data_IF_353577377028
#
_entry.id   IF_353577377028
#
_cell.length_a   1.000
_cell.length_b   1.000
_cell.length_c   1.000
_cell.angle_alpha   90.00
_cell.angle_beta   90.00
_cell.angle_gamma   90.00
#
_symmetry.space_group_name_H-M   'P 1'
#
loop_
_entity.id
_entity.type
_entity.pdbx_description
1 polymer ?
#
# COMPACT_ATOMS: atom_id res chain seq x y z
N UNK A 1 -129.12 -19.84 -7.54
CA UNK A 1 -129.97 -20.66 -6.32
C UNK A 1 -129.18 -21.76 -6.19
N UNK A 2 -128.82 -21.96 -4.84
CA UNK A 2 -128.09 -23.38 -3.94
C UNK A 2 -129.62 -23.93 -4.07
N UNK A 3 -129.63 -25.41 -4.96
CA UNK A 3 -130.80 -26.16 -4.78
C UNK A 3 -130.43 -27.27 -3.57
N UNK A 4 -131.58 -27.61 -2.97
CA UNK A 4 -130.95 -28.59 -1.80
C UNK A 4 -130.57 -29.96 -2.65
N UNK A 5 -129.99 -30.91 -1.24
CA UNK A 5 -129.19 -32.35 -2.08
C UNK A 5 -130.33 -32.80 -2.22
N UNK A 6 -131.80 -33.14 -1.67
CA UNK A 6 -132.84 -34.14 -2.22
C UNK A 6 -133.38 -33.50 -3.51
N UNK A 7 -133.49 -32.65 -4.15
CA UNK A 7 -133.77 -32.22 -5.19
C UNK A 7 -132.69 -32.36 -6.11
N UNK A 8 -131.08 -32.47 -6.07
CA UNK A 8 -130.30 -32.99 -6.72
C UNK A 8 -129.98 -34.34 -7.10
N UNK A 9 -130.70 -35.02 -5.67
CA UNK A 9 -130.37 -36.66 -6.00
C UNK A 9 -131.41 -36.93 -7.05
N UNK A 10 -133.04 -36.26 -6.57
CA UNK A 10 -133.68 -36.58 -8.19
C UNK A 10 -133.19 -37.09 -9.16
N UNK A 11 -132.56 -36.13 -9.69
CA UNK A 11 -131.90 -36.27 -11.07
C UNK A 11 -131.03 -37.21 -11.72
N UNK A 12 -130.17 -37.75 -10.94
CA UNK A 12 -129.52 -39.03 -11.13
C UNK A 12 -130.40 -40.19 -10.93
N UNK A 13 -131.26 -40.23 -10.21
CA UNK A 13 -132.07 -41.75 -9.82
C UNK A 13 -133.07 -41.60 -11.02
N UNK A 14 -133.40 -40.84 -11.82
CA UNK A 14 -134.22 -40.57 -12.98
C UNK A 14 -133.88 -40.64 -14.09
N UNK A 15 -132.49 -41.04 -14.35
CA UNK A 15 -131.39 -40.98 -15.32
C UNK A 15 -131.56 -39.73 -16.24
N UNK A 16 -131.72 -38.75 -16.01
CA UNK A 16 -131.65 -37.61 -16.86
C UNK A 16 -130.18 -36.73 -16.43
N UNK A 17 -129.58 -36.75 -17.67
CA UNK A 17 -127.96 -35.66 -17.41
C UNK A 17 -127.82 -34.65 -17.14
N UNK A 18 -127.18 -34.29 -15.64
CA UNK A 18 -127.33 -33.10 -15.57
C UNK A 18 -126.47 -32.35 -16.39
N UNK A 19 -126.73 -30.64 -16.34
CA UNK A 19 -125.90 -30.10 -17.27
C UNK A 19 -124.70 -29.50 -16.10
N UNK A 20 -124.01 -28.79 -17.19
CA UNK A 20 -122.55 -28.57 -16.43
C UNK A 20 -122.35 -27.49 -15.19
N UNK A 21 -123.43 -26.69 -15.27
CA UNK A 21 -123.40 -25.62 -13.99
C UNK A 21 -123.73 -26.75 -12.98
N UNK A 22 -125.03 -28.01 -13.21
CA UNK A 22 -125.63 -28.72 -11.86
C UNK A 22 -124.44 -29.48 -11.79
N UNK A 23 -123.43 -30.09 -12.34
CA UNK A 23 -122.27 -30.84 -11.78
C UNK A 23 -121.45 -29.55 -10.91
N UNK A 24 -121.27 -28.57 -11.15
CA UNK A 24 -120.22 -27.28 -10.82
C UNK A 24 -120.78 -26.95 -9.18
N UNK A 25 -122.29 -27.20 -9.23
CA UNK A 25 -123.00 -26.83 -7.92
C UNK A 25 -122.98 -27.66 -7.15
N UNK A 26 -122.92 -29.13 -7.41
CA UNK A 26 -122.83 -30.36 -7.17
C UNK A 26 -121.14 -30.31 -5.68
N UNK A 27 -120.15 -29.96 -6.82
CA UNK A 27 -118.80 -30.09 -6.51
C UNK A 27 -118.86 -28.85 -5.21
N UNK A 28 -118.84 -27.80 -5.81
CA UNK A 28 -118.86 -26.51 -4.77
C UNK A 28 -119.92 -27.03 -3.10
N UNK A 29 -120.47 -27.55 -3.46
CA UNK A 29 -121.54 -28.09 -2.48
C UNK A 29 -121.03 -29.08 -1.59
N UNK A 30 -120.52 -30.37 -2.16
CA UNK A 30 -119.86 -31.25 -1.62
C UNK A 30 -118.20 -30.49 -0.58
N UNK A 31 -117.96 -29.62 -1.39
CA UNK A 31 -116.33 -28.79 -0.54
C UNK A 31 -116.94 -27.89 0.02
N UNK A 32 -117.75 -27.32 0.36
CA UNK A 32 -118.79 -26.55 1.33
C UNK A 32 -118.89 -27.06 2.51
N UNK A 33 -119.70 -28.49 1.72
CA UNK A 33 -119.83 -29.03 3.47
C UNK A 33 -119.44 -29.71 4.18
N UNK A 34 -117.98 -29.84 3.24
CA UNK A 34 -116.78 -30.14 4.06
C UNK A 34 -116.00 -29.61 5.13
N UNK A 35 -116.64 -27.92 5.19
CA UNK A 35 -115.32 -26.76 5.47
C UNK A 35 -116.58 -26.40 6.32
N UNK A 36 -116.67 -26.16 8.27
CA UNK A 36 -116.76 -25.52 8.84
C UNK A 36 -116.31 -23.96 8.36
N UNK A 37 -117.02 -22.94 9.10
CA UNK A 37 -116.66 -21.36 8.93
C UNK A 37 -115.24 -21.61 9.43
N UNK A 38 -114.12 -20.89 9.05
CA UNK A 38 -112.70 -21.54 9.13
C UNK A 38 -111.84 -20.03 9.14
N UNK A 39 -110.86 -19.97 10.54
CA UNK A 39 -110.01 -19.48 10.43
C UNK A 39 -108.56 -19.61 9.33
N UNK A 40 -108.11 -18.29 9.23
CA UNK A 40 -107.19 -18.14 8.04
C UNK A 40 -106.10 -19.63 8.46
N UNK A 41 -105.19 -19.66 7.67
CA UNK A 41 -103.59 -20.63 7.61
C UNK A 41 -104.25 -22.81 7.27
N UNK A 42 -105.61 -22.64 6.80
CA UNK A 42 -105.93 -23.96 6.82
C UNK A 42 -105.31 -25.00 5.61
N UNK A 43 -104.78 -26.36 5.98
CA UNK A 43 -104.09 -27.39 4.76
C UNK A 43 -105.01 -28.30 4.47
N UNK A 44 -105.32 -28.45 3.35
CA UNK A 44 -106.23 -30.05 2.78
C UNK A 44 -105.10 -31.10 3.13
N UNK A 45 -105.42 -31.96 3.85
CA UNK A 45 -104.82 -33.15 3.79
C UNK A 45 -105.71 -34.55 2.70
N UNK A 46 -105.14 -35.25 2.08
CA UNK A 46 -105.74 -36.14 1.36
C UNK A 46 -105.59 -37.54 1.93
N UNK A 47 -105.97 -38.02 2.51
CA UNK A 47 -105.46 -39.45 2.73
C UNK A 47 -104.99 -40.57 1.95
N UNK A 48 -104.84 -41.52 2.16
CA UNK A 48 -104.29 -42.63 1.52
C UNK A 48 -105.16 -43.33 0.79
N UNK A 49 -106.54 -43.13 1.38
CA UNK A 49 -107.87 -43.64 0.37
C UNK A 49 -108.61 -42.60 -0.51
N UNK A 50 -107.83 -41.56 -0.93
CA UNK A 50 -108.49 -40.17 -1.23
C UNK A 50 -109.33 -39.63 -0.93
N UNK A 51 -109.74 -39.67 1.03
CA UNK A 51 -110.75 -38.62 1.78
C UNK A 51 -109.70 -37.29 1.85
N UNK A 52 -110.49 -36.23 1.63
CA UNK A 52 -110.09 -34.93 1.74
C UNK A 52 -110.61 -34.44 2.74
N UNK A 53 -109.62 -34.30 3.80
CA UNK A 53 -109.74 -33.90 4.95
C UNK A 53 -109.07 -32.00 5.64
N UNK A 54 -109.60 -31.10 6.51
CA UNK A 54 -109.02 -30.14 6.51
C UNK A 54 -108.55 -30.45 7.83
N UNK A 55 -107.24 -29.67 7.98
CA UNK A 55 -106.35 -29.94 9.05
C UNK A 55 -105.21 -28.24 9.24
N UNK A 56 -105.10 -28.10 10.94
CA UNK A 56 -104.30 -26.50 10.98
C UNK A 56 -103.13 -27.01 10.18
N UNK A 57 -102.33 -25.30 10.11
CA UNK A 57 -100.94 -25.11 9.38
C UNK A 57 -100.36 -26.24 10.44
N UNK A 58 -99.08 -26.59 9.78
CA UNK A 58 -98.14 -27.73 10.25
C UNK A 58 -97.05 -26.35 10.28
N UNK A 59 -96.58 -25.72 11.98
CA UNK A 59 -95.37 -25.77 12.52
C UNK A 59 -94.13 -26.54 12.43
N UNK A 60 -93.62 -26.36 11.34
CA UNK A 60 -92.22 -26.77 11.33
C UNK A 60 -91.22 -26.00 11.80
N UNK A 61 -90.72 -26.68 13.45
CA UNK A 61 -89.75 -26.05 13.80
C UNK A 61 -88.50 -25.30 13.43
N UNK A 62 -88.55 -24.15 13.50
CA UNK A 62 -87.04 -23.09 13.56
C UNK A 62 -86.20 -23.57 14.09
N UNK A 63 -84.85 -23.71 13.11
CA UNK A 63 -83.25 -24.20 13.81
C UNK A 63 -82.74 -22.71 13.72
N UNK A 64 -81.90 -22.13 14.53
CA UNK A 64 -80.94 -20.76 14.11
C UNK A 64 -79.47 -21.71 15.12
N UNK A 65 -78.59 -20.77 14.89
CA UNK A 65 -77.14 -21.19 15.54
C UNK A 65 -77.32 -19.85 16.66
N UNK A 66 -76.71 -20.03 17.65
CA UNK A 66 -76.61 -18.73 18.57
C UNK A 66 -75.08 -18.18 17.89
N UNK A 67 -75.24 -17.24 18.21
CA UNK A 67 -73.70 -16.25 18.29
C UNK A 67 -72.48 -16.91 19.19
N UNK A 68 -70.92 -16.64 18.54
CA UNK A 68 -69.84 -17.78 19.42
C UNK A 68 -69.90 -16.64 20.56
N UNK A 69 -70.33 -16.98 21.52
CA UNK A 69 -70.00 -16.25 23.27
C UNK A 69 -68.61 -16.18 23.90
N UNK A 70 -67.76 -15.89 23.97
CA UNK A 70 -67.17 -15.73 25.03
C UNK A 70 -65.97 -17.09 25.60
N UNK A 71 -66.90 -18.36 25.38
CA UNK A 71 -66.38 -19.81 25.38
C UNK A 71 -65.98 -20.42 24.33
N UNK A 72 -65.65 -20.05 22.84
CA UNK A 72 -65.83 -20.92 22.24
C UNK A 72 -66.98 -21.64 21.36
N UNK A 73 -67.94 -21.90 21.72
CA UNK A 73 -68.75 -22.30 21.72
C UNK A 73 -70.13 -22.04 20.95
N UNK A 74 -70.47 -23.06 19.69
CA UNK A 74 -72.20 -22.60 19.13
C UNK A 74 -72.91 -23.51 19.75
N UNK A 75 -74.45 -22.98 19.77
CA UNK A 75 -75.79 -23.65 20.14
C UNK A 75 -76.33 -23.88 19.13
N UNK A 76 -77.04 -25.13 18.62
CA UNK A 76 -78.04 -25.66 17.72
C UNK A 76 -79.22 -24.94 18.27
N UNK A 77 -80.21 -23.92 18.34
CA UNK A 77 -81.15 -23.51 19.05
C UNK A 77 -82.61 -24.03 18.01
N UNK A 78 -83.51 -24.68 18.72
CA UNK A 78 -84.89 -24.75 18.15
C UNK A 78 -86.05 -24.33 18.93
N UNK A 79 -86.56 -23.15 18.16
CA UNK A 79 -87.29 -22.23 18.89
C UNK A 79 -86.55 -21.31 19.92
N UNK A 80 -85.78 -21.30 19.38
CA UNK A 80 -84.96 -20.14 20.83
C UNK A 80 -84.46 -20.58 21.65
N UNK A 81 -84.64 -22.40 22.09
CA UNK A 81 -84.09 -22.69 22.84
C UNK A 81 -82.89 -23.93 22.54
N UNK A 82 -81.68 -23.90 23.46
CA UNK A 82 -80.11 -24.58 23.08
C UNK A 82 -80.83 -26.47 23.29
N UNK A 83 -80.22 -27.03 22.01
CA UNK A 83 -80.46 -28.88 21.77
C UNK A 83 -79.42 -28.97 21.40
N UNK A 84 -78.53 -28.36 21.18
CA UNK A 84 -77.36 -29.28 21.11
C UNK A 84 -76.04 -28.01 21.00
N UNK A 85 -74.95 -28.49 21.38
CA UNK A 85 -73.57 -27.81 21.90
C UNK A 85 -72.68 -28.16 20.88
N UNK A 86 -71.85 -27.92 20.39
CA UNK A 86 -70.54 -27.71 19.42
C UNK A 86 -69.73 -26.62 20.89
N UNK A 87 -68.40 -27.56 20.71
CA UNK A 87 -67.09 -26.69 21.56
C UNK A 87 -66.21 -26.97 20.20
N UNK A 88 -65.79 -25.36 19.80
CA UNK A 88 -64.81 -25.31 19.26
C UNK A 88 -63.76 -24.93 19.40
N UNK A 89 -63.48 -25.13 20.69
CA UNK A 89 -61.82 -24.96 20.98
C UNK A 89 -60.95 -26.37 20.92
N UNK A 90 -61.25 -27.10 20.30
CA UNK A 90 -60.54 -28.16 19.43
C UNK A 90 -59.77 -27.70 18.11
N UNK A 91 -60.46 -26.48 17.33
CA UNK A 91 -60.53 -26.32 16.26
C UNK A 91 -60.00 -24.66 15.91
N UNK A 92 -60.22 -24.42 17.28
CA UNK A 92 -59.28 -22.79 17.53
C UNK A 92 -58.15 -22.60 18.05
N UNK A 93 -57.39 -23.36 17.85
CA UNK A 93 -55.82 -23.29 18.03
C UNK A 93 -55.00 -21.90 18.24
N UNK A 94 -54.95 -21.46 19.18
CA UNK A 94 -54.24 -20.71 19.86
C UNK A 94 -53.30 -20.33 21.18
N UNK A 95 -53.30 -21.39 22.17
CA UNK A 95 -52.67 -21.69 23.15
C UNK A 95 -51.50 -22.87 23.09
N UNK A 96 -51.13 -23.42 21.96
CA UNK A 96 -50.04 -24.45 21.58
C UNK A 96 -49.03 -23.96 21.26
N UNK A 97 -48.65 -23.27 20.98
CA UNK A 97 -46.87 -22.26 20.33
C UNK A 97 -46.63 -21.67 21.59
N UNK A 98 -45.61 -22.26 22.03
CA UNK A 98 -45.15 -21.65 23.38
C UNK A 98 -44.33 -19.69 22.67
N UNK A 99 -44.60 -19.28 23.08
CA UNK A 99 -44.41 -17.74 22.67
C UNK A 99 -42.87 -17.29 23.35
N UNK A 100 -42.15 -16.50 22.58
CA UNK A 100 -40.85 -15.87 22.70
C UNK A 100 -40.91 -15.25 23.67
N UNK A 101 -40.42 -15.57 24.97
CA UNK A 101 -39.84 -15.26 26.39
C UNK A 101 -38.87 -13.85 26.31
N UNK A 102 -37.61 -14.40 26.19
CA UNK A 102 -36.53 -13.34 25.47
C UNK A 102 -35.39 -14.23 24.49
N UNK A 103 -34.00 -13.93 24.64
CA UNK A 103 -33.03 -13.95 23.58
C UNK A 103 -32.22 -13.30 24.14
N UNK A 104 -30.75 -13.99 23.78
CA UNK A 104 -29.50 -13.25 24.01
C UNK A 104 -28.57 -14.20 22.91
N UNK A 105 -27.42 -13.36 22.09
CA UNK A 105 -26.83 -13.60 21.36
C UNK A 105 -25.41 -13.87 21.62
N UNK A 106 -24.97 -14.46 21.62
CA UNK A 106 -23.02 -15.44 22.00
C UNK A 106 -21.95 -14.42 21.39
N UNK A 107 -20.85 -14.33 22.08
CA UNK A 107 -19.86 -14.16 21.32
C UNK A 107 -19.13 -14.49 19.32
N UNK A 108 -20.27 -15.42 19.57
CA UNK A 108 -19.84 -16.51 18.19
C UNK A 108 -21.22 -15.59 17.79
N UNK A 109 -22.10 -15.01 17.66
CA UNK A 109 -23.23 -15.02 16.99
C UNK A 109 -24.53 -16.09 17.21
N UNK A 110 -24.54 -16.96 18.00
CA UNK A 110 -25.36 -17.66 18.13
C UNK A 110 -26.05 -17.00 18.97
N UNK A 111 -27.79 -16.78 18.92
CA UNK A 111 -28.98 -16.25 19.15
C UNK A 111 -29.68 -17.30 19.82
N UNK A 112 -29.93 -17.65 21.02
CA UNK A 112 -30.79 -18.48 21.93
C UNK A 112 -32.06 -17.94 22.13
N UNK A 113 -32.81 -18.46 21.82
CA UNK A 113 -34.10 -17.95 22.19
C UNK A 113 -34.73 -18.59 23.46
N UNK A 114 -35.24 -18.03 24.40
CA UNK A 114 -36.69 -19.06 25.20
C UNK A 114 -38.04 -18.74 25.13
N UNK A 115 -38.72 -19.58 24.97
CA UNK A 115 -40.48 -19.77 25.16
C UNK A 115 -40.98 -19.72 26.88
N UNK A 116 -41.92 -19.48 26.71
CA UNK A 116 -42.70 -19.02 28.02
C UNK A 116 -42.55 -20.67 28.74
N UNK A 117 -42.77 -21.38 27.92
CA UNK A 117 -42.67 -23.38 28.38
C UNK A 117 -41.27 -23.81 29.06
N UNK A 118 -40.08 -22.35 28.82
CA UNK A 118 -38.93 -22.62 29.16
C UNK A 118 -38.04 -23.87 27.92
N UNK A 119 -38.71 -23.92 26.66
CA UNK A 119 -37.99 -24.66 25.43
C UNK A 119 -37.18 -23.88 25.20
N UNK A 120 -36.02 -23.69 24.26
CA UNK A 120 -35.08 -23.09 23.38
C UNK A 120 -34.94 -23.30 22.18
N UNK A 121 -34.73 -22.42 21.61
CA UNK A 121 -34.48 -22.36 20.54
C UNK A 121 -33.03 -22.10 19.90
N UNK A 122 -32.11 -22.12 19.00
CA UNK A 122 -30.77 -21.67 18.15
C UNK A 122 -31.07 -21.08 16.90
N UNK A 123 -30.34 -19.81 16.64
CA UNK A 123 -30.52 -19.14 15.12
C UNK A 123 -29.18 -18.49 15.14
N UNK A 124 -28.31 -19.35 14.23
CA UNK A 124 -26.78 -18.59 13.80
C UNK A 124 -27.21 -17.55 13.05
N UNK A 125 -26.70 -16.30 13.76
CA UNK A 125 -26.77 -14.85 13.35
C UNK A 125 -25.41 -14.48 13.26
N UNK A 126 -24.33 -14.86 13.01
CA UNK A 126 -22.66 -14.93 12.74
C UNK A 126 -23.02 -14.12 11.38
N UNK A 127 -23.51 -14.26 10.81
CA UNK A 127 -23.47 -13.59 9.39
C UNK A 127 -23.88 -12.02 9.47
N UNK A 128 -24.82 -11.85 10.59
CA UNK A 128 -24.66 -10.29 10.85
C UNK A 128 -23.77 -9.54 12.00
N UNK A 129 -23.10 -10.28 11.98
CA UNK A 129 -21.47 -9.53 12.66
C UNK A 129 -21.01 -9.36 11.00
N UNK A 130 -20.89 -7.82 11.30
CA UNK A 130 -20.09 -6.94 10.44
C UNK A 130 -18.54 -7.51 10.95
N UNK A 131 -17.71 -7.62 9.25
CA UNK A 131 -16.23 -8.03 9.01
C UNK A 131 -15.70 -7.11 9.54
N UNK A 132 -15.31 -6.57 10.76
CA UNK A 132 -14.30 -5.13 10.63
C UNK A 132 -12.79 -5.92 9.95
N UNK A 133 -12.50 -4.65 9.12
CA UNK A 133 -11.30 -4.90 8.19
C UNK A 133 -10.09 -5.19 9.28
N UNK A 134 -9.83 -6.64 8.73
CA UNK A 134 -8.64 -6.77 9.48
C UNK A 134 -7.10 -6.30 8.42
N UNK A 135 -6.51 -5.65 9.33
CA UNK A 135 -5.62 -4.76 8.35
C UNK A 135 -4.22 -5.72 8.89
N UNK A 136 -3.13 -5.71 7.61
CA UNK A 136 -1.94 -6.44 8.09
C UNK A 136 -0.94 -5.38 7.77
N UNK A 137 -0.19 -5.04 8.40
CA UNK A 137 1.18 -4.64 8.65
C UNK A 137 2.02 -5.30 7.93
N UNK A 138 2.57 -4.37 6.51
CA UNK A 138 3.75 -4.78 5.71
C UNK A 138 5.14 -4.04 6.59
N UNK A 139 6.27 -4.91 6.08
CA UNK A 139 7.26 -4.36 6.44
C UNK A 139 7.82 -2.69 7.07
N UNK A 140 8.21 -2.54 8.00
CA UNK A 140 7.89 -0.72 8.67
C UNK A 140 6.78 -0.28 8.50
N UNK A 141 5.76 -1.03 8.80
CA UNK A 141 4.46 -0.56 9.33
C UNK A 141 4.32 -0.92 10.32
N UNK A 142 3.34 0.08 11.84
CA UNK A 142 2.90 -0.69 13.03
C UNK A 142 1.33 -0.04 12.51
N UNK A 143 0.26 -0.89 13.14
CA UNK A 143 -0.96 -0.54 12.95
C UNK A 143 -1.35 -0.44 14.52
N UNK A 144 -1.98 -0.21 14.89
CA UNK A 144 -2.40 0.45 16.18
C UNK A 144 -4.15 -0.36 16.02
N UNK A 145 -4.75 -1.07 16.05
CA UNK A 145 -5.82 -1.72 15.57
C UNK A 145 -6.69 -1.85 17.34
N UNK A 146 -6.72 -0.69 18.23
CA UNK A 146 -7.55 -0.33 19.04
C UNK A 146 -8.98 -0.41 18.71
N UNK A 147 -8.80 0.54 17.80
CA UNK A 147 -9.89 1.16 17.25
C UNK A 147 -10.19 0.05 16.00
N UNK A 148 -10.63 -0.51 15.30
CA UNK A 148 -10.86 -1.36 14.22
C UNK A 148 -11.66 -0.62 12.90
N UNK A 149 -12.16 0.45 13.05
CA UNK A 149 -13.11 1.05 11.94
C UNK A 149 -11.91 2.35 11.94
N UNK A 150 -10.83 2.85 12.80
CA UNK A 150 -10.11 3.97 12.86
C UNK A 150 -8.46 3.27 13.04
N UNK A 151 -7.62 2.80 12.23
CA UNK A 151 -6.71 2.21 12.86
C UNK A 151 -5.54 3.26 12.86
N UNK A 152 -4.99 3.35 13.70
CA UNK A 152 -3.46 4.36 13.68
C UNK A 152 -2.50 3.73 13.06
N UNK A 153 -2.39 4.02 11.45
CA UNK A 153 -0.79 3.83 10.66
C UNK A 153 0.12 4.19 10.41
N UNK A 154 1.29 3.99 11.77
CA UNK A 154 2.71 4.33 11.16
C UNK A 154 3.77 3.98 10.37
N UNK A 155 3.74 5.09 9.89
CA UNK A 155 5.24 4.05 8.87
C UNK A 155 6.57 4.52 9.58
N UNK A 156 7.30 3.64 10.39
CA UNK A 156 8.60 3.87 10.09
C UNK A 156 9.36 4.06 9.30
N UNK A 157 9.54 5.47 8.75
CA UNK A 157 10.50 5.86 7.70
C UNK A 157 11.69 4.69 7.27
N UNK A 158 11.40 3.71 6.63
CA UNK A 158 12.17 2.60 6.48
C UNK A 158 13.61 3.28 5.69
N UNK A 159 14.45 2.80 6.41
CA UNK A 159 16.04 3.38 6.63
C UNK A 159 16.32 4.15 5.14
N UNK A 160 15.55 4.95 5.13
CA UNK A 160 15.65 6.14 3.86
C UNK A 160 16.12 7.51 4.10
N UNK A 161 16.85 7.48 5.76
CA UNK A 161 17.38 8.50 5.75
C UNK A 161 18.39 8.94 4.51
N UNK A 162 18.41 10.49 4.20
CA UNK A 162 19.38 10.63 3.73
C UNK A 162 21.12 10.36 4.39
N UNK A 163 21.90 9.62 3.86
CA UNK A 163 22.53 9.56 4.15
C UNK A 163 23.55 10.46 3.88
N UNK A 164 23.94 11.43 5.27
CA UNK A 164 23.86 12.30 5.37
C UNK A 164 25.84 11.99 5.79
N UNK A 165 26.96 12.60 4.74
CA UNK A 165 28.62 12.63 5.15
C UNK A 165 28.28 13.93 5.45
N UNK A 166 29.37 13.88 6.50
CA UNK A 166 30.25 14.37 7.36
C UNK A 166 31.46 13.92 7.68
N UNK A 167 32.53 15.30 7.32
CA UNK A 167 34.07 15.43 7.34
C UNK A 167 34.29 15.89 8.70
N UNK A 168 34.94 14.89 9.25
CA UNK A 168 35.57 15.28 10.49
C UNK A 168 36.98 15.64 10.55
N UNK A 169 37.17 16.96 10.46
CA UNK A 169 38.54 18.03 9.98
C UNK A 169 40.01 17.26 10.77
N UNK A 170 39.42 16.83 12.40
CA UNK A 170 40.37 16.03 13.42
C UNK A 170 41.13 14.81 12.86
N UNK A 171 40.23 13.99 12.75
CA UNK A 171 40.25 12.93 12.26
C UNK A 171 40.61 12.53 10.78
N UNK A 172 39.94 13.54 9.84
CA UNK A 172 40.14 13.36 8.51
C UNK A 172 39.03 12.41 8.06
N UNK A 173 38.09 12.03 8.82
CA UNK A 173 37.09 10.77 8.52
C UNK A 173 35.97 11.54 7.64
N UNK A 174 35.45 10.48 6.78
CA UNK A 174 34.25 11.06 6.37
C UNK A 174 33.06 9.72 7.25
N UNK A 175 32.27 10.42 7.64
CA UNK A 175 31.20 9.95 8.37
C UNK A 175 29.99 9.76 8.05
N UNK A 176 29.58 8.64 7.98
CA UNK A 176 27.97 8.21 7.45
C UNK A 176 27.34 8.17 8.55
N UNK A 177 25.74 9.22 8.42
CA UNK A 177 24.71 9.29 9.43
C UNK A 177 24.02 7.45 9.75
N UNK A 178 24.37 6.57 9.05
CA UNK A 178 23.28 5.22 8.68
C UNK A 178 24.20 4.42 9.58
N UNK A 179 25.81 4.82 9.51
CA UNK A 179 26.60 3.65 10.40
C UNK A 179 27.31 2.78 9.32
N UNK A 180 26.84 2.98 7.94
CA UNK A 180 27.35 1.67 7.18
C UNK A 180 28.24 2.94 6.27
N UNK A 181 28.92 2.69 5.99
CA UNK A 181 30.48 3.50 5.01
C UNK A 181 30.35 3.73 3.84
N UNK A 182 30.42 5.20 3.61
CA UNK A 182 30.42 5.44 2.45
C UNK A 182 32.01 5.23 1.48
N UNK A 183 31.68 4.28 0.78
CA UNK A 183 32.88 4.36 -0.23
C UNK A 183 33.38 5.64 -1.62
N UNK A 184 34.41 6.10 -0.80
CA UNK A 184 34.62 7.58 -1.93
C UNK A 184 36.29 7.05 -2.36
N UNK A 185 35.42 6.40 -3.97
CA UNK A 185 36.26 5.93 -4.84
C UNK A 185 38.13 7.40 -4.99
N UNK A 186 38.87 6.46 -5.09
CA UNK A 186 40.34 7.30 -5.58
C UNK A 186 39.69 8.32 -6.92
N UNK A 187 40.08 9.51 -7.22
CA UNK A 187 39.89 10.05 -8.51
C UNK A 187 40.76 9.70 -9.45
N UNK A 188 39.96 9.16 -10.78
CA UNK A 188 40.76 8.77 -12.28
C UNK A 188 40.05 9.30 -13.20
N UNK A 189 40.63 9.58 -14.75
CA UNK A 189 39.77 9.59 -15.19
C UNK A 189 37.87 9.19 -15.57
N UNK A 190 38.09 8.43 -14.76
CA UNK A 190 36.37 8.25 -14.99
C UNK A 190 35.46 8.39 -13.77
N UNK A 191 36.61 8.16 -12.47
CA UNK A 191 36.01 8.18 -11.35
C UNK A 191 35.73 9.38 -11.00
N UNK A 192 34.68 10.38 -9.92
CA UNK A 192 34.90 11.49 -9.82
C UNK A 192 35.13 11.34 -8.03
N UNK A 193 36.43 10.99 -7.54
CA UNK A 193 37.31 10.70 -5.99
C UNK A 193 37.42 11.28 -5.75
N UNK A 194 38.38 10.51 -4.15
CA UNK A 194 38.91 11.31 -3.04
C UNK A 194 40.57 11.73 -4.34
N UNK A 195 41.17 12.83 -4.30
CA UNK A 195 42.40 12.97 -4.42
C UNK A 195 43.88 12.35 -4.04
N UNK A 196 44.43 11.59 -4.47
CA UNK A 196 45.87 10.79 -4.16
C UNK A 196 46.10 11.16 -3.50
N UNK A 197 46.78 10.67 -1.89
CA UNK A 197 47.75 10.95 -0.96
C UNK A 197 49.03 11.82 -1.56
N UNK A 198 49.65 13.33 -1.19
CA UNK A 198 50.40 13.55 -1.39
C UNK A 198 50.38 14.15 -2.93
N UNK A 199 49.03 14.55 -3.71
CA UNK A 199 49.43 14.75 -4.93
C UNK A 199 49.58 15.96 -5.00
N UNK A 200 49.52 17.13 -3.94
CA UNK A 200 49.93 18.69 -3.40
C UNK A 200 50.93 18.49 -2.48
N UNK A 201 51.91 18.80 -2.87
CA UNK A 201 52.69 19.32 -1.68
C UNK A 201 54.28 20.17 -2.03
N UNK A 202 54.56 21.13 -1.14
CA UNK A 202 55.27 22.00 -1.29
C UNK A 202 56.52 21.91 -0.28
N UNK A 203 57.86 22.28 -0.74
CA UNK A 203 58.70 22.22 0.64
C UNK A 203 60.01 22.94 -0.53
N UNK A 204 60.89 22.93 0.44
CA UNK A 204 62.56 23.22 0.32
C UNK A 204 63.25 21.59 0.47
N UNK A 205 64.63 21.93 -0.59
CA UNK A 205 65.33 20.74 -1.04
C UNK A 205 66.71 21.48 -0.67
N UNK A 206 67.95 20.30 -0.81
CA UNK A 206 69.33 20.25 -0.67
C UNK A 206 70.21 19.93 -2.32
N UNK A 207 69.84 20.75 -3.06
CA UNK A 207 70.44 20.82 -4.59
C UNK A 207 72.69 20.60 -4.09
N UNK A 208 72.78 20.10 -4.77
CA UNK A 208 74.16 20.23 -4.95
C UNK A 208 74.97 20.15 -6.40
N UNK A 209 75.71 21.21 -6.92
CA UNK A 209 76.42 21.17 -8.19
C UNK A 209 77.30 20.17 -7.85
N UNK A 210 77.92 19.41 -8.71
CA UNK A 210 78.83 18.22 -9.34
C UNK A 210 79.33 18.28 -10.52
N UNK A 211 80.97 17.70 -10.15
CA UNK A 211 81.80 17.75 -11.24
C UNK A 211 81.42 16.47 -12.18
N UNK A 212 80.58 15.93 -12.86
CA UNK A 212 80.15 14.46 -13.32
C UNK A 212 81.71 14.37 -13.89
N UNK A 213 81.96 12.79 -13.58
CA UNK A 213 83.22 12.08 -13.89
C UNK A 213 84.41 13.04 -13.96
N UNK A 214 84.41 14.40 -13.14
CA UNK A 214 85.71 14.86 -12.48
C UNK A 214 86.35 14.62 -10.88
N UNK A 215 86.72 15.73 -10.29
CA UNK A 215 87.40 15.45 -9.39
C UNK A 215 87.37 16.64 -8.05
N UNK A 216 86.46 17.85 -8.70
CA UNK A 216 86.25 18.89 -8.55
C UNK A 216 84.95 19.16 -7.25
N UNK A 217 84.90 20.20 -6.50
CA UNK A 217 83.44 20.23 -5.35
C UNK A 217 83.55 21.64 -5.47
N UNK A 218 82.40 22.11 -5.83
CA UNK A 218 81.62 23.28 -5.51
C UNK A 218 80.86 23.49 -4.04
N UNK A 219 81.40 24.49 -3.47
CA UNK A 219 80.76 24.82 -2.42
C UNK A 219 79.80 26.12 -2.84
N UNK A 220 78.73 26.13 -1.94
CA UNK A 220 77.76 27.23 -2.08
C UNK A 220 76.77 27.24 -1.02
N UNK A 221 76.82 27.97 -0.56
CA UNK A 221 75.18 28.12 -0.07
C UNK A 221 73.75 28.47 -1.11
N UNK A 222 73.07 27.50 -0.19
CA UNK A 222 71.60 27.24 -1.57
C UNK A 222 70.16 27.58 -0.78
N UNK A 223 69.67 28.17 -1.71
CA UNK A 223 68.19 28.33 -1.63
C UNK A 223 67.26 27.27 -2.59
N UNK A 224 66.64 26.89 -1.93
CA UNK A 224 65.75 25.52 -3.46
C UNK A 224 64.77 25.56 -2.56
N UNK A 225 63.32 25.59 -3.75
CA UNK A 225 61.96 24.93 -3.21
C UNK A 225 62.07 24.25 -4.76
N UNK A 226 60.54 23.72 -4.09
CA UNK A 226 59.54 22.47 -5.35
C UNK A 226 58.32 23.10 -4.88
N UNK A 227 57.55 22.55 -5.73
CA UNK A 227 55.87 22.83 -5.29
C UNK A 227 55.24 21.43 -6.60
N UNK A 228 54.84 20.45 -6.67
CA UNK A 228 54.54 19.13 -6.48
C UNK A 228 52.95 19.31 -7.12
N UNK A 229 52.48 18.66 -8.20
CA UNK A 229 51.29 18.77 -8.43
C UNK A 229 50.94 17.38 -9.07
N UNK A 230 50.46 15.73 -8.85
CA UNK A 230 50.50 15.09 -9.53
C UNK A 230 51.84 14.54 -9.54
N UNK A 231 52.03 14.46 -10.67
CA UNK A 231 53.31 13.98 -11.64
C UNK A 231 54.22 15.09 -12.12
N UNK A 232 53.70 16.62 -11.79
CA UNK A 232 54.83 18.24 -12.47
C UNK A 232 55.49 18.76 -10.83
N UNK A 233 56.59 18.52 -11.07
CA UNK A 233 57.56 18.98 -10.35
C UNK A 233 57.70 20.76 -11.02
N UNK A 234 57.62 21.30 -10.19
CA UNK A 234 58.22 23.21 -10.46
C UNK A 234 59.12 23.12 -9.36
N UNK A 235 60.61 23.57 -9.68
CA UNK A 235 61.15 24.25 -8.88
C UNK A 235 62.04 25.53 -9.32
N UNK A 236 62.41 26.05 -7.78
CA UNK A 236 63.43 26.81 -8.37
C UNK A 236 64.78 26.71 -7.79
N UNK A 237 66.08 26.81 -7.93
CA UNK A 237 66.90 26.92 -7.08
C UNK A 237 68.13 27.95 -7.15
N UNK A 238 68.78 28.33 -6.33
CA UNK A 238 69.39 29.28 -6.26
C UNK A 238 70.90 29.49 -5.37
N UNK A 239 71.62 28.82 -5.99
CA UNK A 239 73.47 29.08 -5.77
C UNK A 239 73.92 30.00 -5.58
N UNK A 240 74.39 30.48 -4.15
CA UNK A 240 75.18 31.91 -4.19
C UNK A 240 76.89 31.49 -3.33
N UNK A 241 77.50 32.14 -3.54
CA UNK A 241 78.84 32.59 -3.15
C UNK A 241 79.68 31.13 -3.71
N UNK A 242 79.55 30.63 -4.73
CA UNK A 242 80.02 29.11 -5.36
C UNK A 242 81.57 29.41 -5.34
N UNK A 243 82.02 28.80 -4.79
CA UNK A 243 83.95 28.45 -5.16
C UNK A 243 84.73 26.88 -5.25
N UNK A 244 85.17 27.02 -6.67
CA UNK A 244 85.69 25.58 -7.15
C UNK A 244 87.09 25.07 -6.37
N UNK A 245 87.54 24.30 -5.80
CA UNK A 245 88.67 24.20 -5.42
C UNK A 245 89.91 23.69 -6.00
N UNK A 246 89.19 23.13 -6.95
CA UNK A 246 90.81 22.60 -8.18
C UNK A 246 89.90 22.80 -9.93
N UNK A 247 90.08 23.23 -10.84
CA UNK A 247 89.83 23.51 -12.34
C UNK A 247 89.17 21.96 -12.76
N UNK A 248 87.84 21.99 -12.71
CA UNK A 248 86.72 20.80 -13.10
C UNK A 248 87.26 19.90 -14.53
N UNK A 249 86.88 19.05 -15.17
CA UNK A 249 87.37 18.36 -15.89
C UNK A 249 86.41 17.42 -16.19
N UNK A 250 84.95 17.17 -16.13
CA UNK A 250 84.21 16.95 -15.80
C UNK A 250 83.13 18.16 -16.78
N UNK A 251 81.83 17.23 -16.81
CA UNK A 251 79.97 18.26 -16.95
C UNK A 251 79.62 18.60 -15.43
N UNK A 252 78.80 19.76 -15.54
CA UNK A 252 78.38 20.27 -14.67
C UNK A 252 77.03 19.88 -14.83
N UNK A 253 76.67 18.98 -13.20
CA UNK A 253 75.64 19.04 -13.18
C UNK A 253 74.76 19.30 -11.62
N UNK A 254 73.73 18.70 -11.46
CA UNK A 254 72.73 19.14 -10.40
C UNK A 254 72.51 18.06 -9.52
N UNK A 255 72.45 17.41 -8.66
CA UNK A 255 72.23 16.48 -8.33
C UNK A 255 71.29 17.01 -6.54
N UNK A 256 70.25 15.89 -6.41
CA UNK A 256 69.68 15.75 -4.82
C UNK A 256 68.43 17.20 -5.47
N UNK A 257 67.93 16.57 -6.52
CA UNK A 257 66.36 16.93 -6.85
C UNK A 257 65.10 16.31 -6.09
N UNK A 258 64.03 16.86 -5.64
CA UNK A 258 63.54 16.23 -4.72
C UNK A 258 62.83 15.37 -5.01
N UNK A 259 62.62 14.63 -6.46
CA UNK A 259 62.09 13.22 -6.81
C UNK A 259 62.71 12.69 -7.97
N UNK A 260 62.43 11.75 -7.82
CA UNK A 260 63.14 10.95 -9.50
C UNK A 260 62.20 11.12 -10.58
N UNK A 261 62.76 12.00 -11.58
CA UNK A 261 61.98 11.87 -12.38
C UNK A 261 61.63 10.59 -13.73
N UNK A 262 60.79 10.63 -14.23
CA UNK A 262 60.12 9.41 -15.05
C UNK A 262 61.26 9.08 -16.51
N UNK A 263 61.10 8.18 -16.50
CA UNK A 263 62.01 7.35 -17.55
C UNK A 263 62.48 7.72 -19.04
N UNK A 264 61.32 8.21 -19.20
CA UNK A 264 61.46 9.18 -20.44
C UNK A 264 61.18 10.95 -20.16
N UNK A 265 62.01 11.76 -20.28
CA UNK A 265 62.15 13.23 -20.27
C UNK A 265 61.06 14.06 -20.90
N UNK A 266 60.13 13.79 -20.88
CA UNK A 266 58.75 14.32 -21.70
C UNK A 266 58.64 15.33 -20.56
N UNK A 267 58.48 16.54 -21.26
CA UNK A 267 58.10 17.63 -20.49
C UNK A 267 59.00 18.84 -19.75
N UNK A 268 60.06 18.49 -19.69
CA UNK A 268 61.24 19.30 -18.80
C UNK A 268 61.43 20.51 -19.79
N UNK A 269 60.99 21.49 -18.62
CA UNK A 269 61.36 22.93 -19.19
C UNK A 269 62.51 23.96 -18.55
N UNK A 270 63.85 24.00 -18.22
CA UNK A 270 64.47 24.79 -17.37
C UNK A 270 64.75 26.30 -18.15
N UNK A 271 64.70 27.05 -17.07
CA UNK A 271 65.17 28.66 -17.75
C UNK A 271 66.42 29.00 -16.66
N UNK A 272 67.39 29.12 -17.31
CA UNK A 272 68.33 29.26 -16.41
C UNK A 272 69.13 31.52 -16.48
N UNK A 273 68.50 31.41 -15.17
CA UNK A 273 67.98 32.65 -15.09
C UNK A 273 69.45 33.88 -14.86
N UNK A 274 70.49 32.89 -14.09
CA UNK A 274 71.86 34.01 -14.19
C UNK A 274 73.20 33.12 -13.86
N UNK A 275 74.10 33.04 -14.56
CA UNK A 275 75.08 32.42 -14.13
C UNK A 275 76.49 33.38 -13.91
N UNK A 276 77.15 33.94 -13.06
CA UNK A 276 77.68 34.62 -13.01
C UNK A 276 79.47 34.26 -11.48
N UNK A 277 80.34 34.94 -12.30
CA UNK A 277 81.51 34.76 -11.39
C UNK A 277 82.19 33.18 -11.93
N UNK A 278 81.64 32.53 -12.91
CA UNK A 278 82.34 31.24 -13.95
C UNK A 278 83.18 31.87 -15.11
N UNK A 279 84.56 31.16 -14.86
CA UNK A 279 85.17 31.08 -16.13
C UNK A 279 84.72 30.90 -17.20
N UNK A 280 83.52 30.54 -17.39
CA UNK A 280 82.85 29.95 -18.46
C UNK A 280 82.50 31.23 -19.25
N UNK A 281 82.15 31.07 -21.12
CA UNK A 281 82.06 32.06 -21.97
C UNK A 281 80.48 31.89 -22.00
N UNK A 282 80.11 30.70 -21.59
CA UNK A 282 78.29 30.02 -22.29
C UNK A 282 77.62 30.08 -21.12
N UNK A 283 76.23 30.23 -21.00
CA UNK A 283 75.84 29.54 -19.88
C UNK A 283 75.00 28.19 -21.24
N UNK A 284 74.63 27.57 -19.86
CA UNK A 284 73.50 25.85 -20.20
C UNK A 284 72.47 27.00 -20.92
N UNK A 285 71.88 25.80 -21.97
CA UNK A 285 71.03 26.31 -23.24
C UNK A 285 69.74 25.35 -22.74
N UNK A 286 70.11 24.69 -22.32
CA UNK A 286 69.17 23.14 -22.34
C UNK A 286 69.44 22.28 -20.77
N UNK A 287 68.47 21.75 -20.47
CA UNK A 287 69.09 20.73 -19.22
C UNK A 287 67.83 19.14 -19.41
N UNK A 288 67.69 17.97 -18.97
CA UNK A 288 66.94 17.71 -18.33
C UNK A 288 66.95 16.67 -16.74
N UNK A 289 66.12 16.55 -16.45
CA UNK A 289 65.89 15.93 -14.94
C UNK A 289 66.00 14.35 -15.52
N UNK A 290 66.82 13.52 -14.86
CA UNK A 290 67.10 12.26 -15.10
C UNK A 290 67.32 11.09 -13.11
N UNK A 291 66.63 10.40 -12.96
CA UNK A 291 66.72 10.20 -12.11
C UNK A 291 66.28 11.71 -10.36
N UNK A 292 66.95 11.33 -9.76
CA UNK A 292 67.32 12.86 -8.84
C UNK A 292 68.14 13.68 -9.41
N UNK A 293 68.37 13.64 -10.26
CA UNK A 293 70.03 14.35 -11.30
C UNK A 293 69.36 15.47 -12.04
N UNK A 294 69.49 16.83 -12.68
CA UNK A 294 69.31 17.35 -13.39
C UNK A 294 70.82 17.66 -13.86
N UNK A 295 70.54 17.37 -15.14
CA UNK A 295 72.01 16.98 -16.44
C UNK A 295 72.10 18.63 -16.99
N UNK A 296 72.72 19.24 -17.05
CA UNK A 296 72.80 20.55 -17.87
C UNK A 296 73.28 20.39 -19.32
N UNK A 297 72.91 21.06 -20.60
CA UNK A 297 73.64 20.92 -21.64
C UNK A 297 73.84 21.91 -22.58
N UNK A 298 74.85 21.97 -23.19
CA UNK A 298 75.07 23.17 -24.05
C UNK A 298 74.93 22.70 -25.85
N UNK A 299 74.49 23.57 -26.13
CA UNK A 299 74.65 23.64 -28.32
C UNK A 299 75.86 24.50 -28.10
N UNK A 300 76.98 23.62 -28.28
CA UNK A 300 78.20 23.95 -29.12
C UNK A 300 77.83 24.12 -30.55
N UNK A 301 77.97 25.12 -31.26
CA UNK A 301 77.82 25.50 -32.50
C UNK A 301 77.92 24.65 -33.20
N UNK A 302 77.35 23.41 -33.28
CA UNK A 302 78.09 22.22 -34.40
C UNK A 302 77.86 20.96 -33.99
N UNK A 303 77.56 20.49 -32.50
CA UNK A 303 77.97 19.44 -31.46
C UNK A 303 76.76 18.49 -31.53
N UNK A 304 76.66 17.13 -31.71
CA UNK A 304 75.99 16.57 -31.29
C UNK A 304 74.74 16.86 -30.07
N UNK A 305 73.47 17.10 -29.71
CA UNK A 305 72.66 17.26 -29.32
C UNK A 305 72.62 16.35 -27.68
N UNK A 306 74.09 15.91 -27.18
CA UNK A 306 73.94 15.17 -25.87
C UNK A 306 75.57 15.40 -25.51
N UNK A 307 76.28 16.41 -25.55
CA UNK A 307 77.40 16.83 -25.10
C UNK A 307 76.69 17.76 -23.74
N UNK A 308 77.02 17.18 -22.84
CA UNK A 308 77.19 17.98 -21.25
C UNK A 308 77.30 18.95 -21.38
N UNK A 309 76.94 20.20 -20.69
CA UNK A 309 77.67 21.40 -19.87
C UNK A 309 79.26 21.27 -19.64
N UNK A 310 79.75 21.56 -19.78
CA UNK A 310 81.60 21.60 -19.20
C UNK A 310 81.54 22.25 -18.07
N UNK A 311 81.72 21.69 -16.96
CA UNK A 311 82.23 22.39 -15.87
C UNK A 311 82.46 23.34 -15.47
N UNK A 312 82.50 24.62 -15.31
CA UNK A 312 83.31 25.89 -15.16
C UNK A 312 83.63 26.22 -13.63
N UNK A 313 84.72 26.87 -13.60
CA UNK A 313 85.35 26.94 -12.12
C UNK A 313 84.67 28.70 -11.42
N UNK A 314 84.32 28.81 -10.34
CA UNK A 314 83.65 29.60 -9.86
C UNK A 314 84.27 30.26 -8.82
N UNK A 315 84.69 31.76 -9.09
CA UNK A 315 84.97 32.59 -8.06
C UNK A 315 84.01 33.60 -7.01
N UNK A 316 83.38 33.06 -6.15
CA UNK A 316 82.29 34.04 -5.43
C UNK A 316 81.39 34.51 -6.39
N UNK A 317 80.81 32.92 -7.47
CA UNK A 317 79.65 32.70 -8.16
C UNK A 317 78.57 32.81 -7.64
N UNK A 318 77.52 32.97 -8.41
CA UNK A 318 76.30 32.90 -8.55
C UNK A 318 75.51 31.36 -9.72
N UNK A 319 74.69 30.77 -9.33
CA UNK A 319 73.94 30.09 -10.18
C UNK A 319 72.16 30.08 -9.95
N UNK A 320 71.73 30.44 -10.86
CA UNK A 320 70.09 30.58 -10.46
C UNK A 320 69.46 30.03 -11.97
N UNK A 321 68.32 29.00 -11.26
CA UNK A 321 67.74 28.11 -12.66
C UNK A 321 66.35 27.79 -11.95
N UNK A 322 65.33 28.08 -12.60
CA UNK A 322 64.27 27.41 -12.12
C UNK A 322 63.39 26.55 -13.75
N UNK A 323 62.76 25.37 -13.03
CA UNK A 323 62.45 24.30 -14.35
C UNK A 323 60.70 23.72 -13.88
N UNK A 324 60.27 22.76 -14.35
CA UNK A 324 59.45 21.86 -14.20
C UNK A 324 59.94 21.06 -14.85
N UNK A 325 59.56 19.23 -14.25
CA UNK A 325 59.88 18.32 -14.46
C UNK A 325 58.88 17.19 -14.03
N UNK A 326 58.19 15.83 -14.64
CA UNK A 326 57.47 14.94 -14.30
C UNK A 326 58.52 13.77 -13.39
N UNK A 327 57.53 13.48 -12.72
CA UNK A 327 58.24 12.48 -11.65
C UNK A 327 57.69 11.33 -11.96
N UNK A 328 57.92 9.71 -11.35
CA UNK A 328 57.47 8.89 -11.61
C UNK A 328 56.53 8.14 -10.70
N UNK A 329 56.24 9.34 -9.50
CA UNK A 329 55.42 8.81 -8.36
C UNK A 329 53.82 8.27 -8.58
N UNK A 330 53.10 8.77 -9.47
CA UNK A 330 51.56 8.12 -10.15
C UNK A 330 51.77 7.27 -11.48
N UNK A 331 52.45 7.35 -12.02
CA UNK A 331 53.10 6.54 -13.25
C UNK A 331 52.96 4.73 -12.85
N UNK A 332 51.03 4.73 -13.39
CA UNK A 332 50.89 3.67 -13.40
C UNK A 332 52.03 2.23 -14.11
#
# INVERSE_FOLDING_TARGET
>A
MKQNKETLKQFFETGDKPTQQQYADLIDSYIDAKQPEGEANRRFVIDETGEVSVASELQVPEYTLSPISGTNTVDLLKDGVSVSQIDLTPYLDNTNLARLVSGTVDANGLATFTRDDNSTFMVDLSNLKDTVPQYQAGSNITIDTTDPLQPIINATAGSGGTTDLSYDVATRTVASSSGTGAVLPLADATNAGLQKANFYEEGTFTPALEDANGASTYNSSIDARFKRVGNIVQFSIFFNGITTNITPSGSLKITGMPFSAETAPMGTTISFNRMLGSDSSQIPNSGYVGNTTLYLRDQPTGATLDSGYIAPTFTTGVFALTGTYATNLYTS
#
